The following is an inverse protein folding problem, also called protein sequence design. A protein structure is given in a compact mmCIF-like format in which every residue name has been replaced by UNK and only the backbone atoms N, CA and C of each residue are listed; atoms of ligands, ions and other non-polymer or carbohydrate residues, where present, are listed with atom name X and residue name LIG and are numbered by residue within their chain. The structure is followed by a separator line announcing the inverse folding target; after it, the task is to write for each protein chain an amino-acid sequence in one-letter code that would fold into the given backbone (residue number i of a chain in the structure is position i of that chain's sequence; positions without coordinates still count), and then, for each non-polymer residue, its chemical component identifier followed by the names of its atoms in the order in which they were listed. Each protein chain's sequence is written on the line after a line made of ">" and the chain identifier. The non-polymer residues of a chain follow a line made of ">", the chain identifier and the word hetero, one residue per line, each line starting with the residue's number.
data_IF_169639521584
#
_entry.id   IF_169639521584
#
_cell.length_a   1.000
_cell.length_b   1.000
_cell.length_c   1.000
_cell.angle_alpha   90.00
_cell.angle_beta   90.00
_cell.angle_gamma   90.00
#
_symmetry.space_group_name_H-M   'P 1'
#
loop_
_entity.id
_entity.type
_entity.pdbx_description
1 polymer ?
#
# COMPACT_ATOMS: atom_id res chain seq x y z
N UNK A 1 22.61 -1.36 -7.82
CA UNK A 1 20.97 -1.72 -7.52
C UNK A 1 20.17 -0.29 -6.81
N UNK A 2 18.76 -1.01 -6.65
CA UNK A 2 18.21 -0.03 -6.57
C UNK A 2 17.74 0.02 -5.26
N UNK A 3 18.08 0.70 -4.44
CA UNK A 3 17.39 0.20 -2.73
C UNK A 3 15.71 0.68 -3.29
N UNK A 4 15.22 -0.08 -2.37
CA UNK A 4 14.21 -0.35 -1.71
C UNK A 4 13.51 0.80 -1.01
N UNK A 5 14.00 2.33 -1.29
CA UNK A 5 14.05 3.08 -0.02
C UNK A 5 12.67 3.34 0.38
N UNK A 6 11.12 3.11 -0.16
CA UNK A 6 10.31 2.83 0.05
C UNK A 6 9.71 1.88 1.07
N UNK A 7 10.48 0.83 0.56
CA UNK A 7 10.55 -0.71 1.58
C UNK A 7 10.72 0.10 3.03
N UNK A 8 12.37 0.71 3.17
CA UNK A 8 12.52 0.75 4.21
C UNK A 8 11.75 1.90 4.82
N UNK A 9 11.23 2.99 4.79
CA UNK A 9 9.72 3.97 4.56
C UNK A 9 9.19 3.56 5.58
N UNK A 10 8.32 2.40 4.69
CA UNK A 10 6.48 1.80 5.32
C UNK A 10 7.63 1.03 5.91
N UNK A 11 8.29 0.28 6.36
CA UNK A 11 9.23 -0.72 7.49
C UNK A 11 8.89 0.13 8.56
N UNK A 12 9.88 1.61 8.87
CA UNK A 12 9.82 2.26 9.54
C UNK A 12 8.85 2.82 10.12
N UNK A 13 7.45 3.06 9.32
CA UNK A 13 6.03 3.87 9.53
C UNK A 13 5.88 2.53 10.42
N UNK A 14 5.92 1.60 9.86
CA UNK A 14 5.10 0.49 10.75
C UNK A 14 5.08 0.35 12.37
N UNK A 15 6.30 -0.09 12.43
CA UNK A 15 6.69 -0.22 13.70
C UNK A 15 6.90 0.99 14.54
N UNK A 16 6.93 1.92 13.92
CA UNK A 16 6.24 3.47 14.97
C UNK A 16 5.38 3.80 15.21
N UNK A 17 3.62 3.01 14.42
CA UNK A 17 2.55 3.67 14.87
C UNK A 17 1.50 2.60 14.77
N UNK A 18 2.30 1.29 14.14
CA UNK A 18 1.20 0.06 14.34
C UNK A 18 2.18 -1.23 14.52
N UNK A 19 3.11 -1.51 15.58
CA UNK A 19 3.51 -2.26 15.64
C UNK A 19 3.59 -3.62 16.36
N UNK A 20 2.55 -3.34 16.47
CA UNK A 20 1.58 -4.89 17.23
C UNK A 20 0.19 -5.35 16.41
N UNK A 21 0.45 -4.33 14.89
CA UNK A 21 -0.87 -5.30 13.90
C UNK A 21 -0.32 -6.08 13.38
N UNK A 22 -1.29 -7.19 13.01
CA UNK A 22 -0.69 -8.13 12.25
C UNK A 22 -1.08 -7.21 10.38
N UNK A 23 0.45 -8.06 9.97
CA UNK A 23 0.66 -7.00 8.89
C UNK A 23 1.86 -7.86 8.22
N UNK A 24 1.78 -7.56 6.58
CA UNK A 24 2.52 -8.56 5.51
C UNK A 24 2.88 -6.98 4.89
N UNK A 25 4.23 -7.38 4.83
CA UNK A 25 5.21 -6.10 3.56
C UNK A 25 5.29 -6.88 1.90
N UNK A 26 5.38 -5.96 1.20
CA UNK A 26 5.68 -6.35 -0.34
C UNK A 26 4.53 -7.35 -0.44
N UNK A 27 3.24 -7.44 -0.74
CA UNK A 27 2.35 -8.21 -0.82
C UNK A 27 1.87 -7.81 -2.44
N UNK A 28 1.84 -9.28 -3.16
CA UNK A 28 1.22 -8.94 -4.14
C UNK A 28 -0.17 -9.63 -4.10
N UNK A 29 -1.25 -8.65 -5.00
CA UNK A 29 -2.73 -8.97 -4.76
C UNK A 29 -2.58 -9.16 -6.07
N UNK A 30 -4.20 -10.13 -6.15
CA UNK A 30 -4.74 -10.86 -6.90
C UNK A 30 -4.83 -12.28 -7.26
N UNK A 31 -5.78 -12.88 -8.15
CA UNK A 31 -5.36 -14.11 -8.04
C UNK A 31 -4.69 -14.51 -9.43
N UNK A 32 -3.67 -15.62 -8.99
CA UNK A 32 -3.00 -16.54 -10.06
C UNK A 32 -3.45 -17.64 -10.66
N UNK A 33 -3.71 -17.54 -12.03
CA UNK A 33 -3.93 -18.57 -12.81
C UNK A 33 -3.40 -19.88 -13.21
N UNK A 34 -1.87 -19.18 -13.28
CA UNK A 34 -1.07 -20.48 -12.86
C UNK A 34 0.23 -19.83 -13.01
N UNK A 35 1.82 -20.71 -12.74
CA UNK A 35 3.14 -20.26 -12.69
C UNK A 35 3.20 -19.45 -14.16
N UNK A 36 2.96 -20.56 -14.94
CA UNK A 36 3.32 -19.77 -16.13
C UNK A 36 2.61 -18.44 -16.71
N UNK A 37 1.22 -18.46 -16.45
CA UNK A 37 0.75 -17.34 -16.98
C UNK A 37 0.87 -16.07 -16.14
N UNK A 38 1.23 -16.52 -15.14
CA UNK A 38 1.67 -15.65 -13.99
C UNK A 38 3.24 -14.57 -14.19
N UNK A 39 4.20 -15.56 -14.56
CA UNK A 39 4.85 -14.88 -15.39
C UNK A 39 5.11 -14.38 -16.56
N UNK A 40 4.17 -14.60 -16.92
CA UNK A 40 3.99 -13.75 -18.59
C UNK A 40 2.90 -12.36 -18.23
N UNK A 41 2.60 -12.62 -17.14
CA UNK A 41 1.81 -11.24 -17.02
C UNK A 41 2.58 -10.78 -15.73
N UNK A 42 3.06 -10.91 -14.90
CA UNK A 42 3.97 -10.33 -14.11
C UNK A 42 3.98 -9.14 -13.96
N UNK A 43 3.63 -7.93 -14.87
CA UNK A 43 4.07 -6.71 -15.37
C UNK A 43 2.67 -6.05 -14.71
N UNK A 44 1.32 -7.07 -15.11
CA UNK A 44 0.46 -6.57 -14.37
C UNK A 44 0.05 -6.83 -13.07
N UNK A 45 0.89 -7.72 -12.15
CA UNK A 45 0.56 -7.90 -10.78
C UNK A 45 1.17 -6.75 -10.42
N UNK A 46 0.03 -6.40 -9.08
CA UNK A 46 0.54 -5.40 -8.58
C UNK A 46 0.84 -5.96 -7.26
N UNK A 47 1.81 -4.58 -6.40
CA UNK A 47 2.44 -5.56 -4.92
C UNK A 47 2.15 -3.92 -4.32
N UNK A 48 1.18 -3.99 -2.91
CA UNK A 48 1.01 -3.44 -2.13
C UNK A 48 2.51 -3.06 -0.90
N UNK A 49 2.67 -2.08 -0.71
CA UNK A 49 3.85 -2.08 0.08
C UNK A 49 3.76 -2.43 1.20
N UNK A 50 2.27 -2.24 1.91
CA UNK A 50 1.88 -3.39 3.20
C UNK A 50 0.87 -3.15 3.22
N UNK A 51 -0.09 -4.18 3.78
CA UNK A 51 -1.07 -4.84 3.99
C UNK A 51 -0.71 -4.84 6.01
N UNK A 52 -1.94 -4.37 6.66
CA UNK A 52 -1.76 -4.34 8.30
C UNK A 52 -3.59 -4.75 8.11
N UNK A 53 -3.63 -5.44 9.60
CA UNK A 53 -5.38 -5.39 10.18
C UNK A 53 -5.52 -4.72 11.75
N UNK A 54 -6.00 -4.28 11.81
CA UNK A 54 -6.60 -4.00 13.13
C UNK A 54 -7.80 -3.57 13.44
N UNK A 55 -8.80 -3.77 14.12
CA UNK A 55 -9.73 -3.63 14.72
C UNK A 55 -10.89 -3.99 13.73
N UNK A 56 -10.37 -5.40 13.52
CA UNK A 56 -11.38 -6.08 12.43
C UNK A 56 -11.65 -5.35 10.83
N UNK A 57 -10.85 -3.86 10.58
CA UNK A 57 -10.35 -3.81 9.30
C UNK A 57 -9.07 -4.11 8.97
N UNK A 58 -9.18 -4.13 7.45
CA UNK A 58 -7.78 -4.28 6.77
C UNK A 58 -7.64 -2.80 6.40
N UNK A 59 -6.12 -2.67 6.33
CA UNK A 59 -5.73 -1.59 5.62
C UNK A 59 -4.98 -2.00 4.70
N UNK A 60 -4.72 -0.92 3.38
CA UNK A 60 -3.88 -1.38 2.25
C UNK A 60 -3.00 0.31 2.43
N UNK A 61 -1.70 -0.29 2.63
CA UNK A 61 -1.00 0.74 2.57
C UNK A 61 0.20 1.14 1.05
N UNK A 62 0.45 2.21 0.84
CA UNK A 62 1.31 2.59 -0.27
C UNK A 62 1.89 4.07 0.07
N UNK A 63 2.90 3.21 -0.15
CA UNK A 63 4.26 4.60 0.56
C UNK A 63 4.37 5.19 -0.96
N UNK A 64 5.23 7.05 -1.02
CA UNK A 64 5.38 7.46 -2.51
C UNK A 64 6.03 8.42 -1.63
N UNK A 65 7.26 8.40 -2.20
CA UNK A 65 8.13 8.97 -1.97
C UNK A 65 8.92 10.08 -2.75
N UNK A 66 7.90 9.84 -4.22
CA UNK A 66 8.06 11.20 -5.31
C UNK A 66 6.80 10.68 -5.80
N UNK A 67 5.66 11.31 -6.75
CA UNK A 67 5.12 10.98 -7.70
C UNK A 67 4.04 10.22 -7.05
N UNK A 68 3.63 10.88 -5.84
CA UNK A 68 2.52 10.47 -4.78
C UNK A 68 1.37 10.32 -5.68
N UNK A 69 0.81 11.04 -6.80
CA UNK A 69 -0.57 10.37 -7.68
C UNK A 69 -0.39 9.35 -8.23
N UNK A 70 0.53 8.52 -8.59
CA UNK A 70 0.14 7.60 -8.81
C UNK A 70 -0.14 6.10 -7.92
N UNK A 71 0.46 6.44 -6.65
CA UNK A 71 -0.27 6.00 -5.47
C UNK A 71 -1.98 5.52 -5.39
N UNK A 72 -2.31 7.12 -5.90
CA UNK A 72 -4.04 6.89 -5.16
C UNK A 72 -4.39 5.59 -6.56
N UNK A 73 -4.22 6.35 -7.76
CA UNK A 73 -4.75 4.92 -8.51
C UNK A 73 -4.20 3.16 -8.15
N UNK A 74 -3.01 3.33 -7.80
CA UNK A 74 -2.80 1.83 -7.30
C UNK A 74 -3.51 1.44 -5.97
N UNK A 75 -4.09 2.55 -5.28
CA UNK A 75 -4.74 1.54 -3.91
C UNK A 75 -5.83 1.71 -4.88
N UNK A 76 -6.64 2.22 -5.43
CA UNK A 76 -7.97 1.44 -5.97
C UNK A 76 -7.84 0.14 -6.32
N UNK A 77 -7.09 0.12 -7.00
CA UNK A 77 -6.62 -1.05 -7.64
C UNK A 77 -6.30 -2.27 -6.73
N UNK A 78 -5.54 -2.02 -5.54
CA UNK A 78 -5.40 -3.00 -4.71
C UNK A 78 -6.70 -3.23 -4.04
N UNK A 79 -7.97 -2.19 -3.69
CA UNK A 79 -8.72 -2.58 -3.34
C UNK A 79 -9.13 -4.14 -4.01
N UNK A 80 -9.67 -3.64 -4.94
CA UNK A 80 -10.51 -4.43 -5.91
C UNK A 80 -10.06 -5.72 -5.78
N UNK A 81 -8.34 -5.81 -5.94
CA UNK A 81 -7.57 -7.33 -6.01
C UNK A 81 -7.41 -7.97 -4.88
N UNK A 82 -7.63 -7.28 -3.64
CA UNK A 82 -7.81 -7.63 -2.38
C UNK A 82 -8.80 -8.69 -2.26
N UNK A 83 -9.89 -8.73 -2.85
CA UNK A 83 -11.25 -9.36 -2.82
C UNK A 83 -10.97 -10.73 -3.24
N UNK A 84 -10.00 -10.78 -4.21
CA UNK A 84 -9.25 -11.37 -5.11
C UNK A 84 -8.75 -12.93 -5.17
N UNK A 85 -7.55 -12.19 -3.53
CA UNK A 85 -6.63 -12.63 -3.65
C UNK A 85 -6.84 -14.03 -2.14
N UNK A 86 -6.80 -15.41 -2.99
CA UNK A 86 -6.74 -16.42 -1.51
C UNK A 86 -6.14 -16.37 -0.86
N UNK A 87 -5.03 -15.85 -0.71
CA UNK A 87 -4.22 -15.94 0.08
C UNK A 87 -5.07 -14.94 1.89
N UNK A 88 -6.27 -14.13 1.16
CA UNK A 88 -6.75 -13.42 2.80
C UNK A 88 -8.08 -13.71 2.45
N UNK A 89 -8.29 -14.89 2.00
CA UNK A 89 -9.85 -15.19 2.19
C UNK A 89 -10.57 -15.36 3.53
N UNK A 90 -9.62 -15.48 4.51
CA UNK A 90 -10.55 -14.83 5.83
C UNK A 90 -10.70 -13.97 6.11
N UNK A 91 -10.13 -12.73 5.47
CA UNK A 91 -10.09 -11.43 5.73
C UNK A 91 -11.33 -10.66 4.73
N UNK A 92 -11.90 -11.67 3.53
CA UNK A 92 -12.61 -10.90 2.20
C UNK A 92 -13.93 -10.21 2.87
N UNK A 93 -14.39 -10.09 4.21
CA UNK A 93 -15.84 -9.17 4.97
C UNK A 93 -15.31 -8.65 5.85
N UNK A 94 -13.84 -8.40 5.94
CA UNK A 94 -13.89 -6.49 6.74
C UNK A 94 -13.54 -5.81 5.55
N UNK A 95 -14.34 -4.67 6.35
CA UNK A 95 -13.97 -3.55 5.36
C UNK A 95 -12.88 -3.29 4.92
N UNK A 96 -12.27 -2.31 4.09
CA UNK A 96 -10.68 -2.25 3.18
C UNK A 96 -10.74 -0.73 3.35
N UNK A 97 -9.74 -0.18 4.27
CA UNK A 97 -9.35 1.44 4.41
C UNK A 97 -7.87 1.04 3.83
N UNK A 98 -8.01 2.47 2.56
CA UNK A 98 -6.49 3.01 1.48
C UNK A 98 -5.98 4.02 2.87
N UNK A 99 -4.75 3.74 2.18
CA UNK A 99 -3.88 5.08 3.26
C UNK A 99 -2.77 5.04 2.11
N UNK A 100 -2.25 6.37 1.86
CA UNK A 100 -1.09 6.56 1.36
C UNK A 100 -0.44 7.56 2.09
N UNK A 101 1.01 7.31 2.12
CA UNK A 101 1.85 7.34 2.88
C UNK A 101 2.74 8.62 2.33
N UNK A 102 3.39 9.66 2.75
CA UNK A 102 4.29 10.32 1.92
C UNK A 102 5.01 11.24 2.87
N UNK A 103 6.27 11.47 2.77
CA UNK A 103 7.78 12.18 3.51
C UNK A 103 7.03 13.98 3.44
N UNK A 104 6.21 14.36 2.12
CA UNK A 104 5.64 15.84 2.35
C UNK A 104 4.57 15.64 2.11
N UNK A 105 3.71 17.25 2.20
CA UNK A 105 2.56 17.13 1.82
C UNK A 105 2.33 17.69 0.32
N UNK A 106 1.61 17.13 -0.57
CA UNK A 106 1.32 17.56 -2.09
C UNK A 106 -0.44 18.35 -1.72
N UNK A 107 -0.78 19.36 -1.41
CA UNK A 107 -2.52 19.60 -1.73
C UNK A 107 -3.43 19.00 -2.41
N UNK A 108 -2.61 18.86 -3.66
CA UNK A 108 -3.46 18.30 -4.50
C UNK A 108 -3.84 16.90 -4.85
N UNK A 109 -2.68 15.76 -3.78
CA UNK A 109 -2.77 14.29 -3.81
C UNK A 109 -3.69 14.34 -2.41
N UNK A 110 -3.59 14.95 -1.48
CA UNK A 110 -4.11 15.16 -0.57
C UNK A 110 -6.01 15.15 -1.09
N UNK A 111 -6.14 16.63 -1.74
CA UNK A 111 -7.21 16.83 -1.89
C UNK A 111 -8.36 15.62 -2.87
N UNK A 112 -7.70 14.74 -3.72
CA UNK A 112 -7.69 13.71 -4.65
C UNK A 112 -7.96 12.51 -4.00
N UNK A 113 -7.53 12.23 -2.40
CA UNK A 113 -7.24 11.07 -1.65
C UNK A 113 -8.48 11.01 -0.68
N UNK A 114 -9.01 12.94 -0.43
CA UNK A 114 -10.07 12.82 0.47
C UNK A 114 -11.09 12.71 -0.52
N UNK A 115 -10.96 12.72 -1.92
CA UNK A 115 -12.04 12.91 -2.98
C UNK A 115 -12.83 11.34 -2.78
N UNK A 116 -11.80 10.36 -2.45
CA UNK A 116 -11.65 9.14 -2.81
C UNK A 116 -11.78 8.08 -1.78
N UNK A 117 -11.77 8.76 -0.32
CA UNK A 117 -11.65 7.90 0.62
C UNK A 117 -11.05 7.15 1.01
N UNK A 118 -9.64 7.69 0.44
CA UNK A 118 -8.29 7.34 1.06
C UNK A 118 -7.39 8.10 2.20
N UNK A 119 -7.14 7.72 3.06
CA UNK A 119 -6.32 8.12 4.17
C UNK A 119 -5.01 8.79 3.77
N UNK A 120 -4.34 10.07 3.87
CA UNK A 120 -3.16 10.68 4.10
C UNK A 120 -2.62 10.78 4.49
N UNK A 121 -1.52 10.47 5.10
CA UNK A 121 -1.12 10.47 5.62
C UNK A 121 0.65 11.08 5.69
N UNK A 122 1.22 12.18 6.05
CA UNK A 122 2.44 12.75 6.11
C UNK A 122 3.14 12.25 7.18
N UNK A 123 4.44 11.23 7.08
CA UNK A 123 5.26 10.90 7.54
C UNK A 123 6.87 11.13 7.42
N UNK A 124 7.67 11.96 7.74
CA UNK A 124 9.10 12.40 7.22
C UNK A 124 10.42 11.93 8.16
N UNK A 125 10.70 10.75 7.78
CA UNK A 125 11.84 10.33 8.95
C UNK A 125 13.22 11.10 8.94
N UNK A 126 13.70 11.32 10.13
CA UNK A 126 14.87 11.82 9.64
C UNK A 126 15.90 11.77 8.61
N UNK A 127 15.91 11.03 8.45
CA UNK A 127 16.49 11.19 7.04
C UNK A 127 16.40 10.93 5.56
N UNK A 128 15.14 11.05 5.62
CA UNK A 128 14.66 11.67 4.07
C UNK A 128 15.13 13.10 4.43
N UNK A 129 15.37 13.34 2.77
CA UNK A 129 15.95 14.74 2.59
C UNK A 129 14.88 14.52 0.61
N UNK A 130 14.27 15.94 0.33
CA UNK A 130 13.95 15.71 -1.17
C UNK A 130 15.36 16.75 -1.82
N UNK A 131 16.15 17.11 -1.40
CA UNK A 131 16.90 17.43 -2.31
C UNK A 131 18.87 16.55 -2.00
#
# INVERSE_FOLDING_TARGET
>A
MVRQPEGKYVNEWLLQFHPAALQWKKVRLGALPDKELARMYEVALRWADAIYIEDNTVFIVEAKLENQLAGVSQLELYAKLFKETPEFSAYASFPIQLRLIAPFREREVEAMCQARGIAYEVYTPAWFSRF
#
